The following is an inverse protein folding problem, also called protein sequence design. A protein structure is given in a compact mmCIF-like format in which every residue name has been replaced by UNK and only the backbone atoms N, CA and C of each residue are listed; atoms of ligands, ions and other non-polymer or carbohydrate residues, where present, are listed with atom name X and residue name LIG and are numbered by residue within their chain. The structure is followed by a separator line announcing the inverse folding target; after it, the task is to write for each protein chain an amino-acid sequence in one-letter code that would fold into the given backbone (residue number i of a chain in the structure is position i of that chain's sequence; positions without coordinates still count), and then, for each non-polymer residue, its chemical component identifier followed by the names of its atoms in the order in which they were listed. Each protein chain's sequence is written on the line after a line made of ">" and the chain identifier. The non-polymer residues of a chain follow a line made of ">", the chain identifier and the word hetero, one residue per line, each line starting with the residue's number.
data_IF_583093571035
#
_entry.id   IF_583093571035
#
_cell.length_a   1.000
_cell.length_b   1.000
_cell.length_c   1.000
_cell.angle_alpha   90.00
_cell.angle_beta   90.00
_cell.angle_gamma   90.00
#
_symmetry.space_group_name_H-M   'P 1'
#
loop_
_entity.id
_entity.type
_entity.pdbx_description
1 polymer ?
#
# COMPACT_ATOMS: atom_id res chain seq x y z
N UNK A 1 -50.39 11.78 21.15
CA UNK A 1 -49.31 11.69 20.35
C UNK A 1 -48.19 11.28 20.64
N UNK A 2 -47.97 10.00 19.70
CA UNK A 2 -46.77 9.10 19.73
C UNK A 2 -45.86 10.04 18.66
N UNK A 3 -45.30 9.96 19.19
CA UNK A 3 -43.47 10.45 18.98
C UNK A 3 -42.81 9.18 18.80
N UNK A 4 -42.63 8.45 16.89
CA UNK A 4 -42.26 7.25 17.05
C UNK A 4 -40.38 8.48 16.60
N UNK A 5 -39.42 8.06 17.18
CA UNK A 5 -38.10 8.70 16.90
C UNK A 5 -37.44 7.07 16.99
N UNK A 6 -37.33 6.42 15.84
CA UNK A 6 -36.39 5.45 15.28
C UNK A 6 -35.16 6.27 15.01
N UNK A 7 -34.42 5.70 15.78
CA UNK A 7 -32.82 6.26 15.60
C UNK A 7 -31.56 5.11 15.34
N UNK A 8 -31.88 4.88 14.05
CA UNK A 8 -31.10 3.81 13.39
C UNK A 8 -29.26 4.07 13.74
N UNK A 9 -28.99 2.26 14.14
CA UNK A 9 -27.73 2.42 14.29
C UNK A 9 -26.59 3.10 12.89
N UNK A 10 -26.16 3.64 13.76
CA UNK A 10 -24.89 4.12 12.83
C UNK A 10 -23.85 3.32 13.09
N UNK A 11 -23.24 2.23 12.54
CA UNK A 11 -22.38 1.47 12.76
C UNK A 11 -21.09 1.87 11.86
N UNK A 12 -20.66 2.76 12.82
CA UNK A 12 -19.53 3.17 12.56
C UNK A 12 -18.24 2.21 12.42
N UNK A 13 -17.51 1.93 11.15
CA UNK A 13 -16.18 0.88 10.84
C UNK A 13 -15.28 1.40 11.68
N UNK A 14 -15.87 0.41 13.29
CA UNK A 14 -14.22 0.46 14.07
C UNK A 14 -13.27 -0.21 13.73
N UNK A 15 -12.88 -0.27 12.49
CA UNK A 15 -11.23 -1.17 11.92
C UNK A 15 -10.47 -0.38 12.70
N UNK A 16 -10.57 -0.50 13.82
CA UNK A 16 -9.35 0.36 14.88
C UNK A 16 -8.44 -0.69 15.94
N UNK A 17 -7.38 -1.25 15.11
CA UNK A 17 -6.51 -1.99 15.55
C UNK A 17 -5.83 -3.38 14.74
N UNK A 18 -5.94 -2.77 14.14
CA UNK A 18 -5.26 -3.74 12.79
C UNK A 18 -3.71 -3.55 13.07
N UNK A 19 -2.95 -4.10 13.96
CA UNK A 19 -1.45 -4.20 13.84
C UNK A 19 -1.09 -4.15 11.62
N UNK A 20 -0.55 -3.16 11.68
CA UNK A 20 -0.15 -3.27 10.16
C UNK A 20 0.67 -4.12 10.17
N UNK A 21 0.59 -5.08 9.73
CA UNK A 21 1.35 -6.47 9.32
C UNK A 21 2.32 -6.04 8.78
N UNK A 22 3.37 -7.08 8.36
CA UNK A 22 4.69 -6.90 7.92
C UNK A 22 4.69 -6.21 6.42
N UNK A 23 3.51 -5.87 5.74
CA UNK A 23 3.44 -5.24 5.05
C UNK A 23 1.77 -4.08 4.66
N UNK A 24 1.37 -3.32 4.35
CA UNK A 24 0.29 -2.31 4.14
C UNK A 24 -0.19 -2.75 3.63
N UNK A 25 0.01 -3.81 2.57
CA UNK A 25 -1.21 -3.99 1.58
C UNK A 25 -2.02 -5.50 1.59
N UNK A 26 -3.65 -5.07 1.82
CA UNK A 26 -3.94 -6.44 2.00
C UNK A 26 -4.94 -6.68 1.43
N UNK A 27 -5.81 -7.85 1.61
CA UNK A 27 -6.59 -9.09 1.59
C UNK A 27 -7.02 -9.07 -0.22
N UNK A 28 -8.20 -8.33 -0.69
CA UNK A 28 -8.21 -8.24 -2.49
C UNK A 28 -6.66 -8.20 -3.22
N UNK A 29 -6.11 -7.19 -2.90
CA UNK A 29 -5.23 -6.66 -3.79
C UNK A 29 -4.26 -7.49 -3.96
N UNK A 30 -4.06 -8.79 -2.93
CA UNK A 30 -3.19 -9.73 -2.87
C UNK A 30 -3.48 -10.75 -3.68
N UNK A 31 -4.84 -11.33 -3.92
CA UNK A 31 -5.25 -12.13 -4.55
C UNK A 31 -5.60 -11.68 -5.94
N UNK A 32 -5.63 -10.25 -6.54
CA UNK A 32 -5.92 -10.18 -8.17
C UNK A 32 -4.13 -10.46 -8.31
N UNK A 33 -3.03 -9.43 -7.38
CA UNK A 33 -2.09 -9.64 -8.09
C UNK A 33 -1.23 -10.96 -8.09
N UNK A 34 -1.55 -11.91 -6.89
CA UNK A 34 -0.80 -13.60 -7.39
C UNK A 34 -1.40 -13.84 -8.72
N UNK A 35 -3.08 -13.66 -9.08
CA UNK A 35 -3.40 -14.46 -10.44
C UNK A 35 -2.63 -13.40 -11.46
N UNK A 36 -2.43 -12.27 -11.68
CA UNK A 36 -2.06 -11.40 -12.71
C UNK A 36 -0.58 -11.65 -12.79
N UNK A 37 0.35 -12.41 -11.83
CA UNK A 37 2.21 -12.47 -11.92
C UNK A 37 2.22 -13.47 -11.65
N UNK A 38 1.26 -14.41 -11.82
CA UNK A 38 1.61 -15.93 -11.87
C UNK A 38 2.39 -16.55 -10.75
N UNK A 39 2.50 -15.67 -9.14
CA UNK A 39 3.01 -15.99 -8.92
C UNK A 39 2.24 -16.88 -7.58
N UNK A 40 2.98 -17.60 -6.96
CA UNK A 40 1.66 -18.79 -6.24
C UNK A 40 1.00 -17.61 -4.94
N UNK A 41 -0.61 -17.62 -5.04
CA UNK A 41 -0.78 -16.73 -3.62
C UNK A 41 -0.31 -16.86 -2.31
N UNK A 42 0.32 -17.94 -2.04
CA UNK A 42 1.26 -18.50 -0.36
C UNK A 42 2.12 -17.19 -0.61
N UNK A 43 2.66 -16.84 -1.67
CA UNK A 43 4.00 -16.14 -1.66
C UNK A 43 4.20 -14.87 -1.91
N UNK A 44 3.08 -14.02 -1.85
CA UNK A 44 2.79 -12.78 -2.38
C UNK A 44 3.04 -12.16 -0.72
N UNK A 45 2.29 -12.71 0.31
CA UNK A 45 2.62 -11.75 1.77
C UNK A 45 4.22 -11.71 1.87
N UNK A 46 5.15 -13.44 2.11
CA UNK A 46 6.22 -12.96 2.32
C UNK A 46 6.99 -11.96 1.03
N UNK A 47 7.27 -11.69 0.03
CA UNK A 47 7.61 -10.64 -1.01
C UNK A 47 6.83 -9.73 -0.70
N UNK A 48 6.32 -9.32 -0.28
CA UNK A 48 5.82 -7.73 -0.15
C UNK A 48 6.39 -7.14 1.27
N UNK A 49 5.95 -8.31 2.34
CA UNK A 49 7.01 -8.14 3.41
C UNK A 49 8.68 -7.83 3.40
N UNK A 50 9.61 -8.64 2.26
CA UNK A 50 10.75 -8.59 2.26
C UNK A 50 10.84 -6.97 1.28
N UNK A 51 9.78 -6.43 0.62
CA UNK A 51 10.05 -5.51 -0.43
C UNK A 51 9.25 -4.33 0.79
N UNK A 52 8.99 -4.52 2.33
CA UNK A 52 8.27 -3.39 2.97
C UNK A 52 9.65 -3.20 3.82
N UNK A 53 10.45 -4.49 4.09
CA UNK A 53 11.69 -4.40 5.27
C UNK A 53 12.56 -3.49 4.34
N UNK A 54 12.92 -3.48 2.88
CA UNK A 54 13.97 -2.52 2.22
C UNK A 54 12.65 -0.87 1.76
N UNK A 55 11.83 -0.71 2.10
CA UNK A 55 11.44 0.39 1.55
C UNK A 55 11.12 1.40 3.03
N UNK A 56 10.55 0.75 3.87
CA UNK A 56 10.09 1.42 5.08
C UNK A 56 11.75 2.35 5.70
N UNK A 57 12.71 1.38 5.89
CA UNK A 57 13.86 2.45 6.30
C UNK A 57 14.18 3.68 4.83
N UNK A 58 13.78 3.63 3.94
CA UNK A 58 13.92 4.64 3.46
C UNK A 58 12.87 5.94 2.99
N UNK A 59 12.27 5.94 3.97
CA UNK A 59 10.26 6.27 3.67
C UNK A 59 10.56 8.13 3.81
N UNK A 60 12.26 8.49 4.65
CA UNK A 60 12.31 9.96 4.48
C UNK A 60 13.29 10.35 3.24
N UNK A 61 13.10 9.63 2.32
CA UNK A 61 14.89 9.35 1.11
C UNK A 61 13.16 9.45 0.40
N UNK A 62 11.49 8.60 0.41
CA UNK A 62 11.06 8.60 -0.49
C UNK A 62 10.29 10.03 -0.35
N UNK A 63 10.19 10.65 0.84
CA UNK A 63 9.04 11.58 1.12
C UNK A 63 10.12 13.22 0.41
N UNK A 64 11.58 13.08 0.23
CA UNK A 64 12.16 14.39 -0.51
C UNK A 64 11.79 14.05 -1.68
N UNK A 65 12.38 13.18 -2.58
CA UNK A 65 12.55 12.81 -3.49
C UNK A 65 10.93 12.65 -4.42
N UNK A 66 10.04 12.05 -3.60
CA UNK A 66 8.64 11.78 -5.00
C UNK A 66 7.94 12.35 -4.35
N UNK A 67 6.81 12.73 -5.59
CA UNK A 67 5.03 13.12 -5.33
C UNK A 67 4.49 12.14 -3.85
N UNK A 68 4.66 12.51 -2.97
CA UNK A 68 3.45 12.03 -1.86
C UNK A 68 1.66 11.94 -1.97
N UNK A 69 1.18 11.47 -2.45
CA UNK A 69 -0.50 11.46 -2.83
C UNK A 69 -0.97 11.20 -1.92
N UNK A 70 -0.74 10.14 -1.12
CA UNK A 70 -1.46 9.78 -0.09
C UNK A 70 -0.71 9.92 1.60
N UNK A 71 -1.54 10.10 2.40
CA UNK A 71 -0.48 10.19 3.79
C UNK A 71 -1.27 9.68 5.11
N UNK A 72 -1.47 8.07 5.29
CA UNK A 72 -2.13 7.80 6.28
C UNK A 72 -1.67 7.63 7.49
N UNK A 73 -1.96 7.00 8.92
CA UNK A 73 -1.43 6.91 10.02
C UNK A 73 -0.52 5.46 10.35
N UNK A 74 -0.77 4.63 9.14
CA UNK A 74 -0.22 3.32 9.20
C UNK A 74 0.67 3.42 7.80
N UNK A 75 0.81 3.90 7.07
CA UNK A 75 1.33 4.31 5.48
C UNK A 75 1.14 5.59 4.63
N UNK A 76 2.09 5.59 3.75
CA UNK A 76 2.22 6.51 3.13
C UNK A 76 2.34 5.83 1.20
N UNK A 77 1.79 6.51 0.65
CA UNK A 77 1.69 6.22 -0.95
C UNK A 77 2.50 7.24 -1.76
N UNK A 78 3.48 6.85 -3.00
CA UNK A 78 4.06 7.73 -3.17
C UNK A 78 4.15 6.93 -4.85
N UNK A 79 4.14 8.53 -6.13
CA UNK A 79 4.49 8.00 -7.42
C UNK A 79 5.95 7.92 -7.85
N UNK A 80 6.34 7.00 -8.48
CA UNK A 80 7.75 6.65 -8.85
C UNK A 80 7.68 6.92 -10.33
N UNK A 81 8.99 6.61 -10.84
CA UNK A 81 9.10 6.29 -12.51
C UNK A 81 9.23 4.91 -12.86
N UNK A 82 8.84 4.30 -13.24
CA UNK A 82 8.55 2.52 -13.39
C UNK A 82 9.73 2.10 -13.31
N UNK A 83 10.98 2.54 -13.59
CA UNK A 83 12.42 1.90 -13.69
C UNK A 83 12.62 1.91 -12.56
N UNK A 84 12.13 2.25 -11.17
CA UNK A 84 12.38 2.68 -9.97
C UNK A 84 12.37 1.05 -9.43
N UNK A 85 11.36 -0.02 -9.56
CA UNK A 85 11.32 -1.03 -9.22
C UNK A 85 12.38 -2.26 -9.66
N UNK A 86 13.07 -1.96 -11.07
CA UNK A 86 14.20 -2.32 -11.13
C UNK A 86 15.20 -2.06 -10.14
N UNK A 87 15.71 -0.86 -9.80
CA UNK A 87 16.26 -1.35 -8.52
C UNK A 87 15.84 -1.64 -7.12
N UNK A 88 14.68 -1.37 -6.91
CA UNK A 88 14.27 -1.99 -5.74
C UNK A 88 13.94 -4.09 -5.80
N UNK A 89 14.23 -3.92 -7.06
CA UNK A 89 14.33 -5.54 -7.25
C UNK A 89 15.73 -6.09 -7.55
N UNK A 90 16.60 -5.46 -8.03
CA UNK A 90 18.10 -5.84 -7.32
C UNK A 90 18.30 -5.50 -5.77
N UNK A 91 18.18 -4.93 -4.93
CA UNK A 91 18.28 -4.98 -3.88
C UNK A 91 17.53 -5.99 -3.27
N UNK A 92 16.16 -6.34 -3.49
CA UNK A 92 15.58 -7.24 -2.75
C UNK A 92 16.24 -8.73 -3.07
N UNK A 93 16.59 -8.94 -4.76
CA UNK A 93 16.67 -10.16 -4.96
C UNK A 93 15.52 -11.08 -5.66
N UNK A 94 14.40 -9.77 -6.57
CA UNK A 94 13.32 -10.32 -6.68
C UNK A 94 13.86 -10.72 -8.01
N UNK A 95 13.04 -11.33 -8.67
CA UNK A 95 13.13 -12.13 -10.00
C UNK A 95 11.57 -11.39 -11.08
N UNK A 96 11.82 -11.05 -12.24
CA UNK A 96 10.80 -10.50 -12.90
C UNK A 96 9.45 -11.03 -12.59
N UNK A 97 9.12 -11.60 -12.33
CA UNK A 97 7.60 -12.02 -11.76
C UNK A 97 7.26 -11.61 -10.42
N UNK A 98 8.28 -11.76 -9.63
CA UNK A 98 7.99 -11.35 -8.16
C UNK A 98 8.23 -9.91 -8.14
N UNK A 99 8.64 -9.26 -9.08
CA UNK A 99 8.80 -7.82 -9.52
C UNK A 99 7.54 -7.01 -10.30
N UNK A 100 6.95 -8.04 -11.01
CA UNK A 100 5.26 -7.64 -11.65
C UNK A 100 4.43 -7.89 -10.67
N UNK A 101 4.67 -8.53 -9.59
CA UNK A 101 4.05 -8.90 -8.63
C UNK A 101 3.58 -7.74 -7.70
N UNK A 102 4.85 -7.42 -7.16
CA UNK A 102 5.42 -6.50 -6.14
C UNK A 102 4.66 -5.00 -7.06
N UNK A 103 5.20 -4.91 -8.51
CA UNK A 103 4.28 -3.46 -8.71
C UNK A 103 3.11 -3.78 -9.00
N UNK A 104 2.30 -4.48 -8.99
CA UNK A 104 1.03 -4.86 -9.16
C UNK A 104 0.23 -4.72 -8.25
N UNK A 105 0.84 -5.53 -6.54
CA UNK A 105 0.33 -5.01 -5.76
C UNK A 105 0.11 -3.57 -5.00
N UNK A 106 1.32 -3.05 -5.37
CA UNK A 106 1.88 -1.78 -5.02
C UNK A 106 0.17 -0.96 -5.57
N UNK A 107 0.27 -0.76 -6.95
CA UNK A 107 -0.61 -0.26 -7.53
C UNK A 107 -2.11 -0.69 -7.24
N UNK A 108 -2.48 -1.72 -7.10
CA UNK A 108 -3.60 -2.14 -6.57
C UNK A 108 -3.57 -1.44 -5.49
N UNK A 109 -2.87 -1.02 -4.31
CA UNK A 109 -3.43 -0.38 -3.41
C UNK A 109 -3.60 1.27 -3.39
N UNK A 110 -2.71 2.00 -4.60
CA UNK A 110 -2.94 2.92 -5.08
C UNK A 110 -4.67 3.24 -5.47
N UNK A 111 -5.42 2.40 -6.27
CA UNK A 111 -6.37 2.02 -7.02
C UNK A 111 -7.22 2.60 -5.85
N UNK A 112 -7.19 1.44 -5.01
CA UNK A 112 -7.73 1.54 -3.45
C UNK A 112 -7.81 2.48 -3.10
N UNK A 113 -6.49 3.31 -2.52
CA UNK A 113 -6.79 4.15 -1.74
C UNK A 113 -7.68 5.66 -2.75
N UNK A 114 -7.57 5.73 -3.68
CA UNK A 114 -7.90 6.67 -4.76
C UNK A 114 -9.53 6.49 -4.51
N UNK A 115 -9.95 5.20 -4.62
CA UNK A 115 -11.49 4.58 -5.10
C UNK A 115 -12.01 5.13 -3.44
N UNK A 116 -11.45 4.88 -2.31
CA UNK A 116 -11.49 5.69 -0.74
C UNK A 116 -11.70 6.79 -0.77
N UNK A 117 -10.79 7.60 -1.40
CA UNK A 117 -10.73 9.37 -1.51
C UNK A 117 -11.80 9.94 -2.45
N UNK A 118 -12.29 9.21 -3.32
CA UNK A 118 -13.15 10.12 -4.32
C UNK A 118 -11.85 10.66 -5.30
N UNK A 119 -10.56 9.91 -5.85
CA UNK A 119 -9.68 10.86 -6.54
C UNK A 119 -9.36 9.66 -7.86
N UNK A 120 -10.27 8.16 -7.40
CA UNK A 120 -10.01 7.13 -8.54
C UNK A 120 -9.15 7.41 -9.62
N UNK A 121 -9.90 8.29 -10.48
CA UNK A 121 -9.58 8.56 -12.10
C UNK A 121 -8.53 9.45 -12.20
N UNK A 122 -8.03 10.07 -11.33
CA UNK A 122 -6.58 10.81 -11.16
C UNK A 122 -5.65 9.67 -10.89
N UNK A 123 -6.02 8.72 -9.82
CA UNK A 123 -4.68 7.96 -9.38
C UNK A 123 -4.68 7.16 -11.04
N UNK A 124 -5.72 6.69 -11.56
CA UNK A 124 -5.55 5.45 -12.80
C UNK A 124 -4.53 6.22 -13.70
N UNK A 125 -5.17 7.71 -14.11
CA UNK A 125 -4.73 8.64 -15.22
C UNK A 125 -2.49 8.29 -14.44
N UNK A 126 -2.22 8.71 -13.19
CA UNK A 126 -1.10 9.04 -13.02
C UNK A 126 -0.37 7.67 -13.00
N UNK A 127 -1.20 6.53 -13.07
CA UNK A 127 -0.77 4.97 -13.18
C UNK A 127 -0.40 4.65 -14.77
N UNK A 128 -0.88 5.45 -15.06
CA UNK A 128 -0.61 5.29 -16.90
C UNK A 128 1.25 5.02 -17.54
N UNK A 129 1.43 6.28 -16.73
CA UNK A 129 2.93 6.91 -17.09
C UNK A 129 3.82 6.52 -15.38
N UNK A 130 3.43 6.03 -14.78
CA UNK A 130 3.98 5.92 -13.37
C UNK A 130 3.85 4.63 -12.52
N UNK A 131 4.53 4.40 -11.42
CA UNK A 131 4.14 3.32 -10.75
C UNK A 131 3.80 3.91 -9.12
N UNK A 132 3.09 3.14 -8.38
CA UNK A 132 2.72 3.20 -6.93
C UNK A 132 3.38 2.52 -6.40
N UNK A 133 3.86 3.61 -4.94
CA UNK A 133 4.70 2.89 -4.06
C UNK A 133 4.09 2.65 -2.92
N UNK A 134 3.41 1.99 -2.10
CA UNK A 134 2.52 2.25 -0.68
C UNK A 134 3.76 1.53 0.15
N UNK A 135 4.25 2.50 1.20
CA UNK A 135 5.63 2.06 2.08
C UNK A 135 4.34 2.49 3.98
N UNK A 136 4.63 0.47 4.03
CA UNK A 136 4.04 1.38 5.36
C UNK A 136 5.15 1.97 6.67
N UNK A 137 4.12 2.57 7.77
CA UNK A 137 5.26 3.35 8.48
C UNK A 137 4.59 3.23 9.77
N UNK A 138 5.30 2.98 11.07
CA UNK A 138 4.47 2.56 12.25
C UNK A 138 4.73 3.91 12.66
N UNK A 139 3.45 4.14 13.07
CA UNK A 139 2.91 5.62 14.20
C UNK A 139 4.07 5.21 15.12
N UNK A 140 4.72 6.52 15.08
CA UNK A 140 5.46 6.30 15.68
C UNK A 140 6.93 5.19 16.14
N UNK A 141 7.57 5.49 15.56
CA UNK A 141 8.92 5.48 15.60
C UNK A 141 9.37 6.10 16.69
N UNK A 142 9.09 5.41 18.33
CA UNK A 142 9.69 5.59 19.48
C UNK A 142 11.06 4.76 19.38
N UNK A 143 12.14 5.53 18.46
CA UNK A 143 13.52 4.88 18.85
C UNK A 143 13.50 4.63 20.83
N UNK A 144 13.70 3.52 20.83
CA UNK A 144 13.94 3.37 22.61
C UNK A 144 15.53 3.58 22.15
N UNK A 145 15.99 4.65 23.11
CA UNK A 145 17.26 5.30 23.64
C UNK A 145 16.39 5.53 25.42
N UNK A 146 16.34 4.06 25.84
CA UNK A 146 16.86 4.17 27.17
C UNK A 146 17.37 2.77 27.48
#
# INVERSE_FOLDING_TARGET
>A
MSDDADAGAGGDREDAGRDPGPYPIEGTALVKTAALASVPAARVPTLLARVQADLGPRIDAYRRRYERIAAEPDRETFLVEPDHWVAVADRVGLSDRERDAAVRAHEAAVERIGSGSGRRAEFDTALEIRSGVVIGVDADGEAGDD
#
